data_IF_184968100200
#
_entry.id   IF_184968100200
#
_cell.length_a   1.000
_cell.length_b   1.000
_cell.length_c   1.000
_cell.angle_alpha   90.00
_cell.angle_beta   90.00
_cell.angle_gamma   90.00
#
_symmetry.space_group_name_H-M   'P 1'
#
loop_
_entity.id
_entity.type
_entity.pdbx_description
1 polymer ?
#
# COMPACT_ATOMS: atom_id res chain seq x y z
N UNK A 1 1.41 4.75 -2.96
CA UNK A 1 1.55 4.52 -1.31
C UNK A 1 0.93 3.29 -0.81
N UNK A 2 2.12 3.01 0.18
CA UNK A 2 1.69 1.39 0.71
C UNK A 2 0.26 1.63 1.48
N UNK A 3 -0.35 0.68 1.20
CA UNK A 3 -1.66 0.08 1.57
C UNK A 3 -1.80 -1.23 2.44
N UNK A 4 -1.95 -0.62 3.79
CA UNK A 4 -1.82 -1.71 5.26
C UNK A 4 -1.15 -2.38 5.00
N UNK A 5 -1.11 -3.51 5.83
CA UNK A 5 -0.06 -4.18 6.71
C UNK A 5 0.12 -5.83 6.30
N UNK A 6 1.25 -6.71 6.17
CA UNK A 6 0.48 -8.33 6.50
C UNK A 6 1.41 -9.02 7.73
N UNK A 7 1.29 -9.94 8.06
CA UNK A 7 1.71 -10.20 9.07
C UNK A 7 3.09 -10.51 9.58
N UNK A 8 3.54 -11.00 7.95
CA UNK A 8 4.78 -10.94 8.09
C UNK A 8 5.86 -9.79 8.01
N UNK A 9 5.03 -8.88 7.92
CA UNK A 9 5.45 -7.39 7.27
C UNK A 9 5.33 -7.07 6.22
N UNK A 10 5.39 -5.53 6.18
CA UNK A 10 5.46 -4.49 4.82
C UNK A 10 3.77 -4.49 4.55
N UNK A 11 3.73 -3.66 3.36
CA UNK A 11 2.21 -2.99 3.03
C UNK A 11 1.90 -4.62 2.33
N UNK A 12 0.22 -4.77 2.22
CA UNK A 12 -0.51 -5.62 1.77
C UNK A 12 -0.31 -5.20 -0.24
N UNK A 13 -0.45 -4.28 -0.71
CA UNK A 13 -0.42 -3.34 -1.65
C UNK A 13 0.24 -2.14 -1.68
N UNK A 14 0.10 -1.30 -2.94
CA UNK A 14 0.73 -0.57 -2.97
C UNK A 14 -0.66 0.07 -4.01
N UNK A 15 -1.04 1.45 -3.51
CA UNK A 15 -1.78 2.31 -4.76
C UNK A 15 -0.94 2.98 -5.44
N UNK A 16 -1.81 3.57 -6.60
CA UNK A 16 -1.29 4.91 -7.46
C UNK A 16 -1.99 6.17 -6.81
N UNK A 17 -1.46 7.37 -6.85
CA UNK A 17 -2.76 8.37 -6.46
C UNK A 17 -1.79 9.57 -7.12
N UNK A 18 -2.74 10.56 -7.82
CA UNK A 18 -2.47 11.71 -7.70
C UNK A 18 -2.16 13.06 -6.78
N UNK A 19 -0.52 13.16 -6.73
CA UNK A 19 -0.69 14.43 -5.74
C UNK A 19 -1.13 15.95 -5.87
N UNK A 20 -1.66 15.95 -7.03
CA UNK A 20 -2.08 17.30 -7.35
C UNK A 20 -3.42 17.77 -7.41
N UNK A 21 -3.94 16.43 -6.74
CA UNK A 21 -5.18 16.25 -6.85
C UNK A 21 -6.12 15.31 -5.31
N UNK A 22 -4.78 15.00 -4.44
CA UNK A 22 -5.35 14.52 -2.95
C UNK A 22 -4.11 14.97 -2.33
N UNK A 23 -5.03 15.31 -0.68
CA UNK A 23 -4.20 15.96 0.04
C UNK A 23 -3.31 14.45 0.64
N UNK A 24 -2.32 14.69 0.07
CA UNK A 24 -1.32 13.52 0.70
C UNK A 24 -0.79 13.25 1.99
N UNK A 25 -0.87 14.46 2.56
CA UNK A 25 -0.85 14.23 3.79
C UNK A 25 -1.85 13.78 4.91
N UNK A 26 -3.29 13.80 4.55
CA UNK A 26 -4.28 13.55 4.92
C UNK A 26 -4.19 12.08 4.26
N UNK A 27 -4.06 11.55 3.72
CA UNK A 27 -4.20 10.07 3.04
C UNK A 27 -2.60 9.31 4.14
N UNK A 28 -1.54 9.71 3.76
CA UNK A 28 -0.68 9.02 4.38
C UNK A 28 -0.63 8.83 5.69
N UNK A 29 -1.94 9.92 6.55
CA UNK A 29 -2.40 9.68 8.19
C UNK A 29 -3.60 8.69 7.98
N UNK A 30 -4.00 8.63 7.35
CA UNK A 30 -4.99 7.26 7.04
C UNK A 30 -4.02 6.05 6.38
N UNK A 31 -3.97 5.91 5.86
CA UNK A 31 -2.49 4.42 5.92
C UNK A 31 -2.03 4.21 6.87
N UNK A 32 -1.22 4.97 7.50
CA UNK A 32 -0.76 4.85 8.92
C UNK A 32 -1.86 4.37 9.97
N UNK A 33 -3.10 5.14 10.24
CA UNK A 33 -4.18 4.96 11.13
C UNK A 33 -4.32 2.90 10.51
N UNK A 34 -4.92 2.96 9.35
CA UNK A 34 -4.77 1.40 8.80
C UNK A 34 -4.12 0.38 8.91
N UNK A 35 -2.54 0.68 8.81
CA UNK A 35 -1.73 -0.36 9.30
C UNK A 35 -1.32 -0.73 11.16
N UNK A 36 -1.66 0.16 11.51
CA UNK A 36 -1.93 0.21 12.94
C UNK A 36 -2.98 -0.89 13.56
N UNK A 37 -4.15 -0.50 12.92
CA UNK A 37 -4.80 -1.37 13.20
C UNK A 37 -4.98 -2.66 12.49
N UNK A 38 -4.70 -3.20 11.50
CA UNK A 38 -4.18 -4.71 11.12
C UNK A 38 -2.83 -5.23 11.60
N UNK A 39 -1.96 -3.92 12.04
CA UNK A 39 -0.97 -5.11 13.11
C UNK A 39 -1.63 -5.37 14.51
N UNK A 40 -1.91 -4.62 14.71
CA UNK A 40 -3.11 -5.33 15.88
C UNK A 40 -4.45 -6.16 15.62
N UNK A 41 -4.74 -6.35 15.20
CA UNK A 41 -5.13 -7.82 14.44
C UNK A 41 -4.87 -9.20 13.95
N UNK A 42 -3.77 -8.79 13.30
CA UNK A 42 -2.67 -9.81 12.62
C UNK A 42 -2.28 -10.42 14.24
N UNK A 43 -1.74 -9.78 15.17
CA UNK A 43 -1.41 -9.86 16.47
C UNK A 43 -2.34 -10.65 17.25
N UNK A 44 -3.04 -10.15 17.42
CA UNK A 44 -4.73 -10.94 18.05
C UNK A 44 -5.21 -12.23 17.66
N UNK A 45 -4.87 -12.59 16.16
CA UNK A 45 -5.30 -14.07 15.49
C UNK A 45 -4.45 -14.75 15.29
N UNK A 46 -3.31 -14.37 15.92
CA UNK A 46 -2.02 -14.82 14.94
C UNK A 46 -1.57 -15.32 13.90
N UNK A 47 -2.31 -14.17 13.19
CA UNK A 47 -2.60 -14.85 11.52
C UNK A 47 -0.54 -14.99 10.96
N UNK A 48 -0.97 -15.99 10.17
CA UNK A 48 0.34 -16.04 9.37
C UNK A 48 0.04 -15.37 7.96
N UNK A 49 0.97 -15.13 7.07
CA UNK A 49 1.27 -14.46 5.99
C UNK A 49 2.44 -15.15 4.87
N UNK A 50 2.44 -15.69 3.92
CA UNK A 50 3.87 -15.69 2.69
C UNK A 50 4.32 -14.53 3.07
N UNK A 51 5.73 -15.02 3.29
CA UNK A 51 6.67 -13.77 3.39
C UNK A 51 7.14 -12.96 1.82
N UNK A 52 6.72 -12.83 1.17
CA UNK A 52 6.72 -12.51 -0.47
C UNK A 52 6.88 -10.74 0.12
N UNK A 53 7.72 -10.72 -1.07
CA UNK A 53 8.05 -8.81 -1.31
C UNK A 53 6.67 -8.51 -1.95
N UNK A 54 6.24 -7.45 -1.83
CA UNK A 54 5.39 -6.96 -2.18
C UNK A 54 6.51 -5.29 -2.67
N UNK A 55 6.38 -5.06 -4.77
CA UNK A 55 7.09 -3.95 -4.94
C UNK A 55 5.94 -3.05 -5.32
N UNK A 56 6.33 -1.75 -5.36
CA UNK A 56 6.03 -0.69 -5.50
C UNK A 56 5.49 -0.42 -7.41
N UNK A 57 4.56 -0.24 -7.63
CA UNK A 57 4.07 -0.37 -9.55
C UNK A 57 4.90 0.68 -9.85
N UNK A 58 5.75 0.66 -11.32
CA UNK A 58 6.23 1.75 -11.75
C UNK A 58 5.39 2.81 -12.02
N UNK A 59 5.25 3.78 -11.72
CA UNK A 59 4.69 5.19 -12.26
C UNK A 59 4.98 5.09 -14.10
N UNK A 60 4.23 5.61 -14.69
CA UNK A 60 3.62 5.34 -15.84
C UNK A 60 3.60 7.24 -16.53
N UNK A 61 2.99 7.35 -17.38
CA UNK A 61 2.45 8.43 -18.07
C UNK A 61 2.31 7.83 -19.83
N UNK A 62 0.86 7.91 -20.00
CA UNK A 62 0.21 7.03 -21.17
C UNK A 62 -0.85 7.83 -21.49
N UNK A 63 -0.92 8.29 -23.16
CA UNK A 63 -2.19 9.25 -23.42
C UNK A 63 -2.42 10.21 -22.92
N UNK A 64 -1.57 11.03 -21.92
CA UNK A 64 -2.54 12.26 -20.79
C UNK A 64 -2.69 11.71 -19.99
N UNK A 65 -2.33 10.90 -19.04
CA UNK A 65 -3.03 10.11 -17.74
C UNK A 65 -1.54 9.12 -17.40
N UNK A 66 -2.05 9.46 -15.72
CA UNK A 66 -0.67 8.42 -15.17
C UNK A 66 -1.60 7.14 -14.68
N UNK A 67 -0.29 6.34 -14.90
CA UNK A 67 -0.38 5.16 -15.25
C UNK A 67 0.36 4.49 -13.90
N UNK A 68 -0.33 3.24 -13.53
CA UNK A 68 0.88 2.38 -12.46
C UNK A 68 1.07 1.31 -13.22
N UNK A 69 2.27 0.74 -13.54
CA UNK A 69 2.86 -0.34 -14.40
C UNK A 69 2.26 -1.34 -13.16
N UNK A 70 1.33 -2.24 -13.28
CA UNK A 70 1.41 -3.53 -12.79
C UNK A 70 2.02 -4.06 -11.79
N UNK A 71 2.75 -4.27 -10.94
CA UNK A 71 3.60 -4.74 -9.94
C UNK A 71 4.16 -6.49 -10.68
N UNK A 72 4.87 -6.64 -11.74
CA UNK A 72 4.96 -7.25 -12.13
C UNK A 72 5.33 -8.74 -11.25
N UNK A 73 4.48 -9.45 -10.85
CA UNK A 73 4.76 -10.73 -9.47
C UNK A 73 5.31 -11.89 -10.17
#
# INVERSE_FOLDING_TARGET
APLGVRACGGPREYIAYCPATTDSARLFAKLAELARAETAANERSGAMSVCSLVTPPAPGYTGGRCTAAASSQ
#
